data_IF_031426260881
#
_entry.id   IF_031426260881
#
_cell.length_a   1.000
_cell.length_b   1.000
_cell.length_c   1.000
_cell.angle_alpha   90.00
_cell.angle_beta   90.00
_cell.angle_gamma   90.00
#
_symmetry.space_group_name_H-M   'P 1'
#
loop_
_entity.id
_entity.type
_entity.pdbx_description
1 polymer ?
#
# COMPACT_ATOMS: atom_id res chain seq x y z
N UNK A 1 -5.05 21.02 10.40
CA UNK A 1 -4.87 20.28 10.06
C UNK A 1 -4.28 19.14 10.83
N UNK A 2 -5.45 18.14 10.94
CA UNK A 2 -4.35 16.92 11.75
C UNK A 2 -3.12 16.64 10.98
N UNK A 3 -2.43 16.56 11.99
CA UNK A 3 -0.83 15.66 11.73
C UNK A 3 -0.83 14.78 11.30
N UNK A 4 -0.15 14.29 10.15
CA UNK A 4 0.55 13.01 9.56
C UNK A 4 1.09 12.23 10.64
N UNK A 5 0.61 11.00 11.10
CA UNK A 5 1.65 9.92 12.29
C UNK A 5 2.68 9.80 11.63
N UNK A 6 3.98 9.58 12.73
CA UNK A 6 5.32 9.63 11.77
C UNK A 6 5.46 7.82 10.45
N UNK A 7 4.67 7.35 10.87
CA UNK A 7 4.27 5.81 10.37
C UNK A 7 3.02 5.95 8.99
N UNK A 8 2.44 6.77 8.72
CA UNK A 8 1.72 7.16 8.29
C UNK A 8 2.28 8.12 6.98
N UNK A 9 3.27 8.49 7.39
CA UNK A 9 4.57 9.25 6.22
C UNK A 9 5.39 8.57 5.59
N UNK A 10 6.29 7.54 6.83
CA UNK A 10 6.23 6.21 5.49
C UNK A 10 5.69 5.60 5.33
N UNK A 11 4.54 4.80 5.34
CA UNK A 11 3.53 3.92 4.66
C UNK A 11 3.23 5.12 2.81
N UNK A 12 2.94 6.24 2.89
CA UNK A 12 2.83 7.35 2.28
C UNK A 12 4.14 7.42 1.28
N UNK A 13 4.83 7.70 1.58
CA UNK A 13 6.37 7.63 0.86
C UNK A 13 6.51 6.17 -0.03
N UNK A 14 6.63 5.63 1.31
CA UNK A 14 6.81 4.20 -0.01
C UNK A 14 5.64 3.76 -0.79
N UNK A 15 4.45 4.26 -0.90
CA UNK A 15 3.45 4.12 -2.08
C UNK A 15 4.08 5.11 -2.92
N UNK A 16 4.60 6.19 -2.57
CA UNK A 16 4.90 7.20 -3.74
C UNK A 16 6.67 6.78 -4.01
N UNK A 17 7.25 5.89 -3.78
CA UNK A 17 8.38 5.82 -4.38
C UNK A 17 8.03 4.14 -4.97
N UNK A 18 6.82 3.25 -4.83
CA UNK A 18 6.37 2.43 -5.90
C UNK A 18 5.96 3.07 -7.43
N UNK A 19 5.21 4.31 -6.99
CA UNK A 19 4.44 4.83 -7.99
C UNK A 19 5.64 5.43 -9.04
N UNK A 20 6.41 5.61 -8.67
CA UNK A 20 7.41 6.23 -9.52
C UNK A 20 8.39 5.05 -9.72
N UNK A 21 8.79 3.86 -9.09
CA UNK A 21 9.50 3.03 -9.88
C UNK A 21 8.25 2.16 -11.00
N UNK A 22 6.94 2.26 -10.41
CA UNK A 22 5.88 1.84 -11.73
C UNK A 22 5.96 2.79 -12.81
N UNK A 23 5.83 3.74 -13.08
CA UNK A 23 5.99 4.91 -14.12
C UNK A 23 7.15 4.62 -15.17
N UNK A 24 8.30 4.10 -14.56
CA UNK A 24 9.43 3.55 -15.04
C UNK A 24 9.11 2.38 -15.72
N UNK A 25 8.70 1.55 -15.35
CA UNK A 25 8.32 -0.01 -15.53
C UNK A 25 7.52 0.47 -16.91
N UNK A 26 6.25 0.76 -16.81
CA UNK A 26 5.22 1.13 -18.05
C UNK A 26 6.10 1.91 -19.16
N UNK A 27 6.27 3.11 -18.71
CA UNK A 27 7.54 3.27 -19.85
C UNK A 27 8.26 2.47 -20.57
N UNK A 28 9.23 1.69 -19.97
CA UNK A 28 10.30 0.62 -20.72
C UNK A 28 9.32 -0.45 -21.08
N UNK A 29 8.51 -1.36 -20.67
CA UNK A 29 7.52 -1.88 -21.43
C UNK A 29 6.62 -1.52 -22.52
N UNK A 30 6.51 -0.33 -22.47
CA UNK A 30 5.57 0.28 -23.81
C UNK A 30 6.90 0.02 -24.91
N UNK A 31 7.86 0.77 -24.19
CA UNK A 31 8.82 0.99 -25.79
C UNK A 31 9.43 -0.35 -25.86
N UNK A 32 9.40 -1.31 -25.04
CA UNK A 32 9.82 -3.23 -25.28
C UNK A 32 8.79 -3.25 -26.26
N UNK A 33 7.65 -3.33 -26.17
CA UNK A 33 6.41 -3.98 -26.73
C UNK A 33 6.39 -2.99 -28.00
N UNK A 34 6.62 -2.03 -28.36
CA UNK A 34 6.30 -1.25 -29.83
C UNK A 34 7.18 -1.85 -30.59
N UNK A 35 8.39 -2.30 -30.58
CA UNK A 35 9.07 -2.81 -31.18
C UNK A 35 9.13 -4.03 -31.67
N UNK A 36 8.24 -4.65 -30.95
CA UNK A 36 7.49 -6.55 -31.41
C UNK A 36 5.88 -6.31 -32.15
N UNK A 37 5.84 -5.06 -32.05
CA UNK A 37 4.26 -4.48 -32.30
C UNK A 37 3.52 -5.22 -31.44
N UNK A 38 3.62 -5.45 -30.45
CA UNK A 38 2.58 -6.24 -29.25
C UNK A 38 2.11 -7.63 -29.47
N UNK A 39 3.05 -8.44 -30.79
CA UNK A 39 3.03 -9.52 -30.66
C UNK A 39 2.78 -11.16 -29.77
N UNK A 40 4.12 -10.64 -29.10
CA UNK A 40 3.67 -11.20 -27.63
C UNK A 40 3.18 -11.30 -26.57
N UNK A 41 2.11 -12.15 -26.18
CA UNK A 41 1.53 -11.88 -25.09
C UNK A 41 2.18 -11.94 -23.55
N UNK A 42 3.22 -12.53 -23.61
CA UNK A 42 4.24 -12.78 -22.71
C UNK A 42 5.18 -11.87 -22.38
N UNK A 43 5.30 -10.26 -23.25
CA UNK A 43 5.77 -9.24 -23.44
C UNK A 43 5.01 -7.85 -22.66
N UNK A 44 3.24 -8.28 -22.74
CA UNK A 44 2.50 -7.89 -22.32
C UNK A 44 2.69 -7.41 -20.60
N UNK A 45 2.61 -8.67 -20.17
CA UNK A 45 2.59 -8.75 -18.96
C UNK A 45 2.98 -7.85 -17.91
N UNK A 46 4.16 -6.86 -18.07
CA UNK A 46 5.07 -5.94 -17.15
C UNK A 46 4.36 -5.10 -17.30
N UNK A 47 3.76 -4.65 -19.03
CA UNK A 47 3.10 -3.86 -19.27
C UNK A 47 1.51 -3.70 -18.47
N UNK A 48 0.69 -4.53 -18.73
CA UNK A 48 -0.74 -4.62 -18.02
C UNK A 48 -0.29 -4.29 -16.10
N UNK A 49 0.61 -5.23 -15.62
CA UNK A 49 0.45 -5.10 -14.14
C UNK A 49 1.03 -3.41 -14.14
N UNK A 50 2.10 -2.52 -14.37
CA UNK A 50 1.85 -1.38 -14.39
C UNK A 50 0.76 -0.40 -14.82
N UNK A 51 0.06 -0.81 -15.83
CA UNK A 51 -1.13 -0.37 -15.81
C UNK A 51 -2.33 -0.64 -14.71
N UNK A 52 -2.30 -1.57 -14.16
CA UNK A 52 -3.27 -1.94 -12.80
C UNK A 52 -2.97 -0.82 -11.41
N UNK A 53 -1.91 -1.29 -11.52
CA UNK A 53 -0.71 -0.83 -10.52
C UNK A 53 -0.53 0.70 -10.57
N UNK A 54 -0.89 1.76 -11.67
CA UNK A 54 -0.78 2.86 -11.72
C UNK A 54 -2.02 3.59 -11.27
N UNK A 55 -2.89 2.88 -11.58
CA UNK A 55 -4.84 2.80 -11.41
C UNK A 55 -5.04 2.93 -9.88
N UNK A 56 -4.51 1.75 -9.01
CA UNK A 56 -5.09 1.19 -8.30
C UNK A 56 -4.53 2.05 -6.88
N UNK A 57 -2.85 1.84 -7.28
CA UNK A 57 -2.75 3.10 -6.13
C UNK A 57 -2.55 4.02 -5.68
N UNK A 58 -3.00 5.05 -6.65
CA UNK A 58 -3.21 6.21 -6.34
C UNK A 58 -4.89 6.28 -6.16
N UNK A 59 -5.52 5.31 -6.15
CA UNK A 59 -6.98 5.31 -5.39
C UNK A 59 -6.88 5.12 -4.61
N UNK A 60 -5.75 3.83 -3.86
CA UNK A 60 -5.66 3.40 -2.18
C UNK A 60 -5.19 4.71 -1.60
N UNK A 61 -4.51 5.87 -2.11
CA UNK A 61 -3.55 6.89 -1.68
C UNK A 61 -5.00 7.77 -1.44
N UNK A 62 -5.71 8.18 -2.58
CA UNK A 62 -6.43 9.04 -2.56
C UNK A 62 -7.69 8.76 -1.32
N UNK A 63 -8.35 7.57 -1.07
CA UNK A 63 -9.37 6.57 -0.43
C UNK A 63 -8.43 7.04 1.25
N UNK A 64 -7.15 7.29 1.16
CA UNK A 64 -6.90 7.72 2.64
C UNK A 64 -7.11 8.83 2.94
N UNK A 65 -6.70 9.76 1.84
CA UNK A 65 -7.24 11.39 2.47
C UNK A 65 -8.54 11.20 2.16
N UNK A 66 -9.60 10.65 1.36
CA UNK A 66 -10.66 11.47 1.28
C UNK A 66 -11.72 10.79 1.98
N UNK A 67 -11.74 9.17 2.92
CA UNK A 67 -12.85 8.93 3.36
C UNK A 67 -11.84 8.01 4.69
N UNK A 68 -12.76 8.08 5.66
CA UNK A 68 -12.27 7.77 7.21
C UNK A 68 -12.60 6.82 7.67
N UNK A 69 -13.58 6.18 7.30
CA UNK A 69 -14.32 4.81 7.61
C UNK A 69 -14.12 4.08 6.77
N UNK A 70 -13.61 3.58 5.26
CA UNK A 70 -13.81 3.12 4.92
C UNK A 70 -12.88 1.77 5.08
N UNK A 71 -13.16 -0.02 4.63
CA UNK A 71 -12.35 -0.80 4.92
C UNK A 71 -11.28 -0.83 3.90
N UNK A 72 -11.04 -0.28 2.97
CA UNK A 72 -9.93 0.14 2.17
C UNK A 72 -9.00 0.58 2.56
N UNK A 73 -9.04 1.77 3.56
CA UNK A 73 -7.80 2.34 3.96
C UNK A 73 -7.69 1.53 5.39
N UNK A 74 -7.95 0.46 5.66
CA UNK A 74 -7.39 -0.13 6.99
C UNK A 74 -6.41 -1.08 6.68
N UNK A 75 -5.81 -1.74 7.46
CA UNK A 75 -4.27 -2.72 7.36
C UNK A 75 -4.86 -3.77 6.72
N UNK A 76 -5.51 -4.52 6.97
CA UNK A 76 -5.90 -5.72 6.27
C UNK A 76 -6.51 -5.90 4.44
N UNK A 77 -6.58 -4.79 4.12
CA UNK A 77 -7.17 -4.71 3.14
C UNK A 77 -5.93 -4.20 2.54
N UNK A 78 -4.36 -3.24 2.81
CA UNK A 78 -3.79 -2.78 2.56
C UNK A 78 -2.40 -3.94 2.53
N UNK A 79 -2.18 -4.85 3.16
CA UNK A 79 -1.80 -6.33 3.49
C UNK A 79 -2.34 -6.93 2.15
N UNK A 80 -3.21 -7.47 2.29
CA UNK A 80 -3.90 -8.34 1.20
C UNK A 80 -3.63 -7.63 -0.17
N UNK A 81 -3.73 -6.59 -0.63
CA UNK A 81 -3.67 -5.98 -1.13
C UNK A 81 -1.97 -5.74 -1.89
N UNK A 82 -1.20 -5.80 -1.18
CA UNK A 82 -0.17 -5.64 -1.65
C UNK A 82 0.87 -6.93 -1.71
N UNK A 83 0.13 -8.06 -1.05
CA UNK A 83 0.75 -9.73 -0.77
C UNK A 83 0.11 -10.09 -2.57
N UNK A 84 -1.11 -9.46 -2.77
CA UNK A 84 -1.55 -10.21 -4.03
C UNK A 84 -0.58 -9.67 -5.16
N UNK A 85 -0.76 -8.67 -5.08
CA UNK A 85 0.22 -7.76 -6.05
C UNK A 85 1.45 -7.80 -5.99
N UNK A 86 2.20 -8.50 -5.05
CA UNK A 86 3.28 -8.61 -4.97
C UNK A 86 3.41 -10.49 -5.88
N UNK A 87 2.80 -11.15 -5.31
CA UNK A 87 2.82 -12.64 -5.98
C UNK A 87 2.28 -12.66 -7.50
N UNK A 88 1.80 -11.78 -7.87
CA UNK A 88 1.10 -11.17 -9.30
C UNK A 88 2.46 -11.09 -10.09
N UNK A 89 3.11 -10.15 -9.66
CA UNK A 89 4.16 -9.16 -10.15
C UNK A 89 5.41 -10.39 -10.08
N UNK A 90 5.89 -11.54 -9.18
CA UNK A 90 6.42 -12.45 -8.55
C UNK A 90 6.55 -13.61 -10.37
N UNK A 91 5.42 -13.88 -10.44
CA UNK A 91 4.96 -14.96 -11.25
C UNK A 91 5.22 -14.78 -13.09
N UNK A 92 4.90 -13.41 -13.23
CA UNK A 92 4.59 -12.48 -14.22
C UNK A 92 6.33 -12.25 -14.95
N UNK A 93 6.82 -11.43 -13.64
CA UNK A 93 8.26 -11.34 -14.01
C UNK A 93 9.05 -12.33 -14.03
N UNK A 94 8.80 -13.74 -13.46
CA UNK A 94 9.78 -14.87 -13.73
C UNK A 94 9.47 -14.87 -14.90
N UNK A 95 8.09 -15.52 -15.43
CA UNK A 95 7.74 -15.80 -16.73
C UNK A 95 8.37 -14.85 -18.04
N UNK A 96 8.39 -13.42 -18.13
CA UNK A 96 8.84 -12.94 -19.19
C UNK A 96 10.74 -12.94 -18.68
N UNK A 97 10.92 -13.31 -17.72
CA UNK A 97 12.16 -12.81 -17.42
C UNK A 97 13.19 -14.45 -17.93
N UNK A 98 12.61 -15.19 -17.92
CA UNK A 98 12.52 -17.12 -18.37
C UNK A 98 12.85 -16.88 -19.87
N UNK A 99 11.96 -15.94 -20.36
CA UNK A 99 11.93 -16.03 -21.85
C UNK A 99 12.82 -15.08 -22.56
N UNK A 100 13.70 -14.34 -21.62
CA UNK A 100 14.53 -13.37 -22.16
C UNK A 100 15.98 -13.86 -22.32
N UNK A 101 16.05 -14.74 -21.67
CA UNK A 101 17.31 -15.61 -20.75
C UNK A 101 18.37 -16.06 -22.24
N UNK A 102 18.10 -15.89 -23.22
CA UNK A 102 18.59 -15.89 -24.35
C UNK A 102 19.30 -14.37 -25.03
N UNK A 103 18.74 -13.33 -24.55
CA UNK A 103 19.21 -11.88 -24.79
C UNK A 103 20.49 -12.06 -24.31
N UNK A 104 21.44 -11.07 -25.09
CA UNK A 104 22.92 -10.98 -24.49
C UNK A 104 22.40 -9.93 -23.47
N UNK A 105 23.49 -9.87 -22.21
CA UNK A 105 23.56 -8.65 -21.36
C UNK A 105 24.21 -7.57 -22.12
N UNK A 106 25.19 -7.84 -22.74
CA UNK A 106 26.53 -6.69 -23.62
C UNK A 106 25.28 -6.24 -24.58
N UNK A 107 24.75 -5.50 -24.89
CA UNK A 107 23.97 -4.85 -25.72
C UNK A 107 24.63 -4.12 -27.13
N UNK A 108 26.09 -4.02 -26.69
CA UNK A 108 26.95 -3.58 -27.56
C UNK A 108 27.77 -4.35 -28.71
N UNK A 109 27.39 -5.36 -27.88
CA UNK A 109 27.86 -7.26 -29.05
C UNK A 109 26.85 -6.62 -30.50
N UNK A 110 25.80 -6.08 -30.53
CA UNK A 110 24.73 -6.09 -31.55
C UNK A 110 25.59 -5.05 -32.55
N UNK A 111 25.90 -4.96 -33.88
CA UNK A 111 26.47 -4.48 -34.54
C UNK A 111 26.41 -3.28 -34.82
N UNK A 112 26.66 -2.03 -35.44
CA UNK A 112 26.72 -0.57 -35.37
C UNK A 112 25.46 -0.23 -36.44
N UNK A 113 25.15 -1.16 -37.30
CA UNK A 113 24.71 -1.03 -38.12
C UNK A 113 22.81 -1.60 -37.94
N UNK A 114 22.36 -1.78 -36.72
CA UNK A 114 21.43 -2.10 -36.08
C UNK A 114 21.09 -1.28 -34.76
N UNK A 115 20.98 0.13 -35.66
CA UNK A 115 20.73 0.99 -33.85
C UNK A 115 19.55 0.61 -32.90
N UNK A 116 18.86 -0.09 -33.33
CA UNK A 116 17.06 0.24 -33.57
C UNK A 116 17.13 -1.32 -32.25
N UNK A 117 17.73 -2.16 -32.34
CA UNK A 117 18.18 -3.22 -31.67
C UNK A 117 18.53 -3.40 -30.63
N UNK A 118 20.15 -2.12 -30.58
CA UNK A 118 20.79 -1.95 -29.55
C UNK A 118 19.75 -1.37 -28.62
N UNK A 119 19.24 -0.31 -29.54
CA UNK A 119 18.42 0.33 -28.19
C UNK A 119 17.23 -0.37 -27.61
N UNK A 120 16.64 -1.52 -28.01
CA UNK A 120 15.69 -2.16 -27.91
C UNK A 120 16.57 -3.35 -26.52
N UNK A 121 17.63 -3.49 -27.42
CA UNK A 121 18.36 -4.67 -25.87
C UNK A 121 18.84 -3.75 -25.01
N UNK A 122 18.94 -2.24 -24.65
CA UNK A 122 19.26 -1.80 -23.51
C UNK A 122 18.02 -1.76 -22.97
N UNK A 123 16.52 -1.25 -23.55
CA UNK A 123 15.35 -0.68 -22.62
C UNK A 123 15.69 -2.04 -22.48
N UNK A 124 15.52 -3.20 -22.71
CA UNK A 124 14.80 -4.70 -22.28
C UNK A 124 15.51 -4.86 -21.10
N UNK A 125 16.81 -4.71 -21.12
CA UNK A 125 18.06 -5.57 -19.84
C UNK A 125 17.10 -4.09 -18.22
N UNK A 126 17.35 -2.63 -19.02
CA UNK A 126 16.56 -1.78 -18.10
C UNK A 126 15.40 -2.56 -17.46
N UNK A 127 14.72 -2.92 -18.14
CA UNK A 127 12.86 -3.25 -17.75
C UNK A 127 12.71 -4.63 -17.08
N UNK A 128 14.06 -5.49 -17.36
CA UNK A 128 14.22 -6.52 -16.53
C UNK A 128 14.97 -6.16 -14.96
N UNK A 129 15.62 -5.23 -14.99
CA UNK A 129 16.38 -4.82 -13.41
C UNK A 129 15.06 -4.48 -13.03
N UNK A 130 14.67 -2.99 -13.23
CA UNK A 130 13.22 -2.42 -13.01
C UNK A 130 12.33 -3.52 -12.38
N UNK A 131 11.39 -4.27 -13.30
CA UNK A 131 10.18 -5.36 -12.56
C UNK A 131 10.51 -6.09 -11.21
N UNK A 132 11.61 -6.38 -11.47
CA UNK A 132 12.42 -6.89 -9.80
C UNK A 132 12.85 -6.28 -9.03
N UNK A 133 13.09 -4.56 -8.66
CA UNK A 133 13.02 -4.22 -8.11
C UNK A 133 11.54 -3.29 -7.56
N UNK A 134 10.41 -3.54 -8.76
CA UNK A 134 9.87 -3.37 -8.02
C UNK A 134 8.89 -4.43 -7.29
N UNK A 135 8.90 -5.42 -7.66
CA UNK A 135 8.61 -6.69 -6.94
C UNK A 135 9.65 -6.83 -5.91
N UNK A 136 10.73 -6.46 -5.52
CA UNK A 136 10.98 -6.46 -4.11
C UNK A 136 10.79 -5.32 -3.31
N UNK A 137 10.04 -3.95 -3.82
CA UNK A 137 9.74 -3.00 -3.01
C UNK A 137 8.86 -3.26 -2.12
N UNK A 138 7.31 -4.13 -3.40
CA UNK A 138 5.72 -4.43 -2.60
C UNK A 138 6.03 -5.37 -2.01
N UNK A 139 7.21 -6.66 -1.69
CA UNK A 139 7.10 -7.46 -1.01
C UNK A 139 7.65 -7.03 0.18
N UNK A 140 8.92 -5.83 0.22
CA UNK A 140 8.97 -5.16 1.21
C UNK A 140 8.21 -4.24 1.97
N UNK A 141 7.55 -3.26 1.13
CA UNK A 141 6.39 -2.70 1.60
C UNK A 141 4.92 -3.34 2.45
N UNK A 142 4.63 -4.53 2.24
CA UNK A 142 3.68 -5.91 2.62
C UNK A 142 4.20 -6.13 4.05
N UNK A 143 5.79 -6.68 4.32
CA UNK A 143 6.25 -7.28 5.14
C UNK A 143 6.24 -5.96 6.15
N UNK A 144 6.69 -4.70 5.93
CA UNK A 144 7.23 -3.71 6.55
C UNK A 144 5.65 -3.88 7.54
N UNK A 145 4.80 -3.27 6.97
CA UNK A 145 3.19 -2.91 7.28
C UNK A 145 2.77 -4.23 8.26
N UNK A 146 3.25 -5.70 7.84
CA UNK A 146 2.62 -6.31 8.80
C UNK A 146 3.53 -6.63 9.86
N UNK A 147 4.97 -6.63 9.89
CA UNK A 147 5.66 -6.68 11.07
C UNK A 147 5.31 -5.70 11.74
N UNK A 148 5.17 -4.46 11.55
CA UNK A 148 4.47 -3.07 12.38
C UNK A 148 3.22 -3.68 12.90
N UNK A 149 2.31 -3.75 12.24
CA UNK A 149 0.59 -4.23 12.39
C UNK A 149 0.90 -5.41 13.38
N UNK A 150 1.71 -6.28 13.50
CA UNK A 150 1.31 -7.48 14.54
C UNK A 150 2.33 -7.12 15.73
N UNK A 151 3.54 -6.43 15.32
CA UNK A 151 4.65 -5.64 16.52
C UNK A 151 3.24 -4.69 17.38
N UNK A 152 2.46 -3.59 16.92
CA UNK A 152 1.28 -2.87 17.80
C UNK A 152 0.12 -4.42 18.36
N UNK A 153 0.19 -4.92 17.81
CA UNK A 153 -0.99 -5.41 18.33
C UNK A 153 -0.51 -6.59 19.65
N UNK A 154 0.65 -7.05 19.67
CA UNK A 154 1.39 -7.51 20.99
C UNK A 154 1.25 -6.82 21.70
N UNK A 155 2.02 -5.32 21.44
CA UNK A 155 1.78 -4.68 22.90
C UNK A 155 0.67 -4.28 23.04
N UNK A 156 -0.70 -4.79 22.47
CA UNK A 156 -1.95 -4.70 23.65
C UNK A 156 -2.70 -3.62 22.44
N UNK A 157 -2.16 -2.96 21.08
CA UNK A 157 -2.91 -1.46 20.42
C UNK A 157 -3.98 -2.56 19.76
N UNK A 158 -4.57 -2.85 20.20
CA UNK A 158 -5.34 -3.65 19.02
C UNK A 158 -6.16 -3.18 18.15
N UNK A 159 -6.31 -1.80 18.09
CA UNK A 159 -7.14 -0.85 17.67
C UNK A 159 -6.34 -0.32 15.96
N UNK A 160 -4.97 -1.19 15.80
CA UNK A 160 -4.18 -1.08 14.34
C UNK A 160 -4.71 -1.84 13.41
N UNK A 161 -5.68 -2.54 13.47
CA UNK A 161 -6.39 -3.62 12.56
C UNK A 161 -7.92 -2.66 11.77
N UNK A 162 -8.01 -1.80 13.00
CA UNK A 162 -9.44 -1.31 12.43
C UNK A 162 -9.23 0.72 11.74
N UNK A 163 -7.70 1.24 12.23
CA UNK A 163 -7.61 2.47 12.25
C UNK A 163 -7.45 2.48 10.51
N UNK A 164 -6.85 3.72 9.87
CA UNK A 164 -5.84 3.91 8.97
C UNK A 164 -4.78 4.29 9.34
N UNK A 165 -3.57 3.97 8.99
CA UNK A 165 -2.32 3.99 8.78
C UNK A 165 -1.55 5.54 8.72
N UNK A 166 -2.35 6.40 8.39
CA UNK A 166 -1.93 8.06 7.94
C UNK A 166 -2.53 8.33 9.51
N UNK A 167 -3.70 8.03 10.31
CA UNK A 167 -4.35 8.36 11.27
C UNK A 167 -3.68 7.59 12.27
N UNK A 168 -3.04 6.44 12.78
CA UNK A 168 -2.30 5.96 13.31
C UNK A 168 -1.71 6.24 14.53
N UNK A 169 -2.63 6.30 16.05
CA UNK A 169 -1.47 6.88 17.37
C UNK A 169 -1.70 6.09 18.23
N UNK A 170 -0.50 5.13 18.42
CA UNK A 170 -0.42 3.95 19.10
C UNK A 170 -0.65 4.56 20.92
N UNK A 171 -0.54 6.14 21.13
CA UNK A 171 -0.89 6.53 22.91
C UNK A 171 -2.81 7.15 22.76
N UNK A 172 -3.45 6.97 21.73
CA UNK A 172 -4.38 7.17 21.96
C UNK A 172 -5.13 5.86 21.68
N UNK A 173 -5.91 5.13 23.13
CA UNK A 173 -6.38 4.21 22.86
C UNK A 173 -7.78 4.78 21.98
N UNK A 174 -8.43 3.71 21.39
CA UNK A 174 -9.54 3.95 20.72
C UNK A 174 -10.51 4.19 21.86
N UNK A 175 -10.99 5.98 21.74
CA UNK A 175 -12.21 6.31 22.12
C UNK A 175 -12.93 5.54 20.93
N UNK A 176 -13.18 4.51 20.77
CA UNK A 176 -14.57 4.05 19.88
C UNK A 176 -15.77 5.42 20.49
N UNK A 177 -15.84 6.35 19.85
CA UNK A 177 -16.79 7.06 19.75
C UNK A 177 -17.51 5.33 19.44
N UNK A 178 -18.38 5.57 20.58
CA UNK A 178 -19.99 5.67 21.00
C UNK A 178 -19.96 7.27 20.50
N UNK A 179 -20.23 7.06 18.76
CA UNK A 179 -21.19 8.06 18.67
C UNK A 179 -21.61 8.63 19.61
N UNK A 180 -21.73 9.40 20.19
CA UNK A 180 -22.09 10.20 21.35
C UNK A 180 -23.61 9.63 20.39
N UNK A 181 -24.48 8.76 21.50
CA UNK A 181 -25.53 8.37 20.79
C UNK A 181 -26.14 9.78 20.45
N UNK A 182 -26.68 10.29 19.64
CA UNK A 182 -27.55 11.11 19.22
C UNK A 182 -29.04 10.72 19.94
N UNK A 183 -28.72 10.02 21.16
CA UNK A 183 -29.54 10.60 22.03
C UNK A 183 -29.41 12.15 21.78
N UNK A 184 -31.16 12.67 21.02
CA UNK A 184 -31.69 13.72 20.95
C UNK A 184 -31.97 13.58 22.42
N UNK A 185 -31.41 13.28 23.62
CA UNK A 185 -31.94 13.84 24.54
C UNK A 185 -32.44 15.00 24.96
N UNK A 186 -33.66 15.33 25.31
CA UNK A 186 -34.51 15.81 25.56
C UNK A 186 -34.14 17.43 26.64
N UNK A 187 -32.66 17.44 26.02
CA UNK A 187 -31.73 18.54 27.16
C UNK A 187 -32.24 19.71 27.09
N UNK A 188 -32.87 20.04 25.89
CA UNK A 188 -33.89 21.57 26.33
C UNK A 188 -34.69 21.69 27.35
N UNK A 189 -35.33 20.44 27.36
CA UNK A 189 -36.24 20.44 28.71
C UNK A 189 -36.05 20.17 30.01
N UNK A 190 -34.69 20.14 30.44
CA UNK A 190 -33.88 19.79 31.84
C UNK A 190 -33.17 20.81 32.55
N UNK A 191 -33.38 22.06 32.59
CA UNK A 191 -33.16 23.61 33.09
C UNK A 191 -33.96 22.90 34.42
N UNK A 192 -33.73 21.61 35.70
CA UNK A 192 -34.86 21.65 36.68
C UNK A 192 -33.64 20.87 37.49
N UNK A 193 -32.84 21.14 38.60
CA UNK A 193 -32.79 20.38 40.23
C UNK A 193 -31.85 19.67 40.45
N UNK A 194 -31.26 19.47 41.63
CA UNK A 194 -30.50 18.64 42.62
C UNK A 194 -30.33 17.36 42.45
N UNK A 195 -29.13 17.36 42.81
CA UNK A 195 -28.81 16.04 43.92
C UNK A 195 -26.72 15.97 43.75
N UNK A 196 -26.22 16.29 44.54
CA UNK A 196 -26.72 15.42 45.92
C UNK A 196 -26.04 14.31 46.40
N UNK A 197 -24.68 14.11 47.09
CA UNK A 197 -24.39 13.45 48.29
C UNK A 197 -23.11 12.59 47.45
N UNK A 198 -22.01 12.75 47.88
CA UNK A 198 -21.23 11.72 47.78
C UNK A 198 -20.89 10.77 49.22
N UNK A 199 -22.45 10.42 49.04
CA UNK A 199 -22.15 9.26 50.32
C UNK A 199 -23.17 7.90 49.52
N UNK A 200 -21.66 7.01 49.58
CA UNK A 200 -22.19 5.34 49.55
C UNK A 200 -20.68 4.53 49.14
N UNK A 201 -19.49 4.47 50.18
CA UNK A 201 -19.19 3.09 51.49
C UNK A 201 -18.51 2.85 50.28
N UNK A 202 -16.88 2.97 50.60
CA UNK A 202 -16.43 1.60 50.71
C UNK A 202 -16.44 0.96 51.88
N UNK A 203 -16.99 -0.29 51.87
CA UNK A 203 -17.38 -1.19 52.95
C UNK A 203 -17.01 -2.30 52.36
N UNK A 204 -16.22 -3.27 51.96
CA UNK A 204 -15.75 -4.83 52.74
C UNK A 204 -14.60 -5.05 52.12
N UNK A 205 -13.89 -4.93 53.34
CA UNK A 205 -12.85 -5.99 53.29
C UNK A 205 -13.46 -7.18 54.21
N UNK A 206 -13.51 -8.31 53.63
CA UNK A 206 -13.41 -9.91 54.71
C UNK A 206 -13.29 -10.76 53.19
N UNK A 207 -12.35 -11.50 52.45
CA UNK A 207 -11.93 -12.56 53.79
C UNK A 207 -10.40 -12.57 53.74
#
# INVERSE_FOLDING_TARGET
>A
MPGFSAVGRKVVASFGALLLVDIIVLALSAQVNQFQEYFFVADLFPLALSIITLVSLPLILLYDFAVLTSFAVRAPFKIGYLSVLSVLWLAFNAFSTARWSHVPLACDVIPAEYPDERTWCKNLQALKSFVWIEWLMFTATALLIIRYTISQHTHGNTHVWRVPFVRYDPRRPEHIGIIPEITITEDYFAAGGYRGSEFLQYEKQEI
#
